data_IF_879033413484
#
_entry.id   IF_879033413484
#
_cell.length_a   1.000
_cell.length_b   1.000
_cell.length_c   1.000
_cell.angle_alpha   90.00
_cell.angle_beta   90.00
_cell.angle_gamma   90.00
#
_symmetry.space_group_name_H-M   'P 1'
#
loop_
_entity.id
_entity.type
_entity.pdbx_description
1 polymer ?
#
# COMPACT_ATOMS: atom_id res chain seq x y z
N UNK A 1 -17.25 14.56 2.99
CA UNK A 1 -17.42 16.06 3.84
C UNK A 1 -16.50 15.26 5.14
N UNK A 2 -16.29 15.79 5.54
CA UNK A 2 -15.37 15.55 6.97
C UNK A 2 -16.36 14.71 8.20
N UNK A 3 -17.27 15.34 8.10
CA UNK A 3 -18.46 14.66 8.53
C UNK A 3 -18.70 13.06 8.75
N UNK A 4 -18.79 12.80 7.26
CA UNK A 4 -19.19 11.49 6.91
C UNK A 4 -18.04 10.69 7.27
N UNK A 5 -16.69 10.94 7.60
CA UNK A 5 -15.60 10.04 7.96
C UNK A 5 -15.78 10.05 9.60
N UNK A 6 -16.41 10.82 10.20
CA UNK A 6 -16.70 10.65 11.77
C UNK A 6 -17.91 9.94 12.06
N UNK A 7 -18.30 9.56 10.90
CA UNK A 7 -19.76 8.38 11.33
C UNK A 7 -18.86 6.85 10.84
N UNK A 8 -17.91 6.65 10.37
CA UNK A 8 -16.99 5.71 9.66
C UNK A 8 -16.23 4.65 11.69
N UNK A 9 -16.36 3.94 11.41
CA UNK A 9 -15.99 3.61 13.10
C UNK A 9 -14.42 3.01 12.46
N UNK A 10 -13.38 3.08 13.74
CA UNK A 10 -12.39 2.52 13.75
C UNK A 10 -11.73 1.81 13.01
N UNK A 11 -12.67 0.40 12.66
CA UNK A 11 -12.46 -1.02 12.09
C UNK A 11 -12.93 -1.54 10.80
N UNK A 12 -13.95 -0.38 10.79
CA UNK A 12 -15.06 -0.26 9.09
C UNK A 12 -14.05 0.11 8.05
N UNK A 13 -14.50 -0.51 7.00
CA UNK A 13 -13.75 0.10 5.56
C UNK A 13 -14.00 1.19 5.67
N UNK A 14 -13.04 1.83 5.02
CA UNK A 14 -13.58 3.53 4.44
C UNK A 14 -13.29 3.49 3.15
N UNK A 15 -12.51 2.70 2.52
CA UNK A 15 -12.18 3.39 0.77
C UNK A 15 -11.68 1.47 0.88
N UNK A 16 -11.86 0.90 -0.42
CA UNK A 16 -11.86 -0.20 -1.18
C UNK A 16 -10.84 0.35 -2.13
N UNK A 17 -9.71 -0.34 -3.14
CA UNK A 17 -8.72 -0.57 -3.92
C UNK A 17 -8.39 -1.25 -4.69
N UNK A 18 -8.68 -1.44 -5.61
CA UNK A 18 -8.05 -2.63 -6.62
C UNK A 18 -6.31 -1.84 -7.27
N UNK A 19 -5.19 -2.96 -7.30
CA UNK A 19 -4.44 -2.29 -7.42
C UNK A 19 -3.49 -2.79 -8.95
N UNK A 20 -3.22 -2.67 -9.84
CA UNK A 20 -2.06 -3.23 -10.61
C UNK A 20 -1.11 -3.65 -10.11
N UNK A 21 -0.48 -4.54 -10.66
CA UNK A 21 0.89 -4.99 -10.41
C UNK A 21 2.49 -4.33 -9.87
N UNK A 22 1.91 -3.14 -11.32
CA UNK A 22 2.86 -2.14 -10.78
C UNK A 22 2.81 -1.36 -9.52
N UNK A 23 0.88 -1.09 -9.57
CA UNK A 23 0.75 0.07 -7.98
C UNK A 23 1.34 -0.41 -7.47
N UNK A 24 1.05 -1.98 -6.66
CA UNK A 24 1.15 -3.15 -5.80
C UNK A 24 2.62 -3.18 -5.51
N UNK A 25 3.28 -3.32 -6.25
CA UNK A 25 5.00 -2.91 -6.18
C UNK A 25 5.52 -1.52 -5.55
N UNK A 26 4.72 -0.94 -6.10
CA UNK A 26 5.31 0.61 -5.31
C UNK A 26 4.83 1.11 -4.10
N UNK A 27 3.15 0.69 -3.73
CA UNK A 27 3.43 0.58 -2.13
C UNK A 27 3.47 0.01 -1.59
N UNK A 28 3.56 -1.06 -1.87
CA UNK A 28 4.39 -2.01 -0.65
C UNK A 28 5.69 -1.33 -0.16
N UNK A 29 6.59 -1.19 -1.24
CA UNK A 29 7.92 -0.59 -1.11
C UNK A 29 7.68 1.01 -0.64
N UNK A 30 7.03 1.60 -0.73
CA UNK A 30 6.75 3.06 0.19
C UNK A 30 6.17 2.57 1.33
N UNK A 31 4.56 2.00 1.37
CA UNK A 31 4.46 1.24 3.00
C UNK A 31 5.94 1.29 3.95
N UNK A 32 6.95 -0.29 2.96
CA UNK A 32 8.09 -0.58 4.47
C UNK A 32 9.21 0.48 4.52
N UNK A 33 9.14 1.60 3.57
CA UNK A 33 10.12 2.68 3.63
C UNK A 33 9.65 3.31 4.67
N UNK A 34 7.91 3.26 4.64
CA UNK A 34 7.57 4.39 5.87
C UNK A 34 8.20 3.44 7.35
N UNK A 35 7.44 2.57 6.96
CA UNK A 35 8.12 1.64 8.67
C UNK A 35 8.84 1.38 8.91
N UNK A 36 9.65 1.38 8.09
CA UNK A 36 11.30 1.73 8.63
C UNK A 36 11.83 3.12 9.05
N UNK A 37 10.86 4.05 8.44
CA UNK A 37 11.79 5.45 8.75
C UNK A 37 10.80 6.25 10.22
N UNK A 38 9.59 5.38 10.83
CA UNK A 38 9.20 5.71 11.93
C UNK A 38 9.85 5.19 13.15
N UNK A 39 9.81 5.87 13.87
CA UNK A 39 10.59 5.70 15.02
C UNK A 39 10.03 5.06 16.32
N UNK A 40 10.18 4.90 17.52
CA UNK A 40 9.56 4.97 18.90
C UNK A 40 8.36 6.01 18.98
N UNK A 41 8.40 7.10 18.71
CA UNK A 41 7.40 8.01 19.05
C UNK A 41 6.05 8.01 18.28
N UNK A 42 6.64 7.20 17.52
CA UNK A 42 5.23 6.71 16.57
C UNK A 42 5.01 5.23 16.17
N UNK A 43 4.53 4.51 17.48
CA UNK A 43 4.22 3.40 17.29
C UNK A 43 2.84 2.87 16.86
N UNK A 44 1.79 4.26 16.96
CA UNK A 44 0.72 4.01 16.65
C UNK A 44 0.29 4.28 14.93
N UNK A 45 1.59 5.16 14.27
CA UNK A 45 1.13 4.85 13.24
C UNK A 45 1.71 4.18 12.38
N UNK A 46 3.15 3.39 13.10
CA UNK A 46 3.65 2.44 12.68
C UNK A 46 3.03 1.20 12.89
N UNK A 47 1.73 1.35 13.78
CA UNK A 47 1.02 -0.58 13.87
C UNK A 47 -0.17 -0.08 12.81
N UNK A 48 -0.90 1.25 12.05
CA UNK A 48 -1.21 1.03 11.34
C UNK A 48 -0.59 0.46 9.84
N UNK A 49 0.59 1.06 9.71
CA UNK A 49 1.04 0.65 8.45
C UNK A 49 1.43 -0.67 8.21
N UNK A 50 1.64 -1.57 9.38
CA UNK A 50 1.80 -2.48 9.79
C UNK A 50 0.51 -3.49 9.35
N UNK A 51 -0.27 -3.13 9.48
CA UNK A 51 -1.68 -3.64 9.18
C UNK A 51 -2.27 -3.31 8.07
N UNK A 52 -1.72 -2.07 7.42
CA UNK A 52 -2.14 -2.05 6.29
C UNK A 52 -1.04 -3.15 5.10
N UNK A 53 0.28 -3.43 5.57
CA UNK A 53 1.17 -4.55 5.06
C UNK A 53 0.51 -5.48 5.20
N UNK A 54 -0.17 -5.99 6.43
CA UNK A 54 -0.63 -7.33 6.79
C UNK A 54 -1.89 -8.20 5.70
N UNK A 55 -2.84 -6.58 4.89
CA UNK A 55 -3.64 -6.89 4.23
C UNK A 55 -3.11 -7.01 2.79
N UNK A 56 -1.73 -6.60 2.44
CA UNK A 56 -1.59 -7.07 1.19
C UNK A 56 -1.12 -8.63 0.54
N UNK A 57 -0.70 -8.80 -0.49
CA UNK A 57 -0.10 -10.05 -0.78
C UNK A 57 1.23 -10.56 -0.05
N UNK A 58 1.48 -11.62 -0.03
CA UNK A 58 2.74 -11.93 1.43
C UNK A 58 3.88 -11.48 -0.02
N UNK A 59 5.19 -10.94 0.61
CA UNK A 59 6.30 -10.85 0.21
C UNK A 59 6.81 -11.56 -0.89
N UNK A 60 6.85 -12.21 -0.44
CA UNK A 60 7.26 -13.35 -1.97
C UNK A 60 6.88 -12.88 -3.55
N UNK A 61 5.43 -12.78 -3.14
CA UNK A 61 4.63 -12.70 -4.06
C UNK A 61 4.96 -10.93 -5.08
N UNK A 62 5.11 -10.29 -3.71
CA UNK A 62 5.42 -9.24 -4.70
C UNK A 62 6.84 -8.72 -4.83
N UNK A 63 7.74 -9.44 -4.32
CA UNK A 63 8.90 -9.80 -4.95
C UNK A 63 8.94 -9.86 -6.35
N UNK A 64 8.23 -11.41 -6.91
CA UNK A 64 8.42 -11.34 -8.12
C UNK A 64 7.97 -10.55 -8.83
N UNK A 65 7.25 -9.50 -9.13
CA UNK A 65 6.62 -8.36 -9.58
C UNK A 65 8.13 -7.98 -10.05
N UNK A 66 8.04 -7.77 -11.11
CA UNK A 66 9.22 -7.36 -11.84
C UNK A 66 8.74 -5.80 -12.38
N UNK A 67 9.03 -4.50 -11.56
CA UNK A 67 8.16 -3.45 -11.93
C UNK A 67 8.84 -3.02 -13.00
N UNK A 68 10.15 -3.03 -13.48
CA UNK A 68 11.17 -2.56 -14.75
C UNK A 68 10.12 -2.82 -15.82
N UNK A 69 9.54 -4.54 -15.88
CA UNK A 69 8.81 -4.92 -17.06
C UNK A 69 7.27 -4.61 -17.07
N UNK A 70 6.58 -3.95 -16.04
CA UNK A 70 5.77 -3.67 -15.91
C UNK A 70 5.23 -2.10 -16.29
N UNK A 71 6.72 -1.41 -15.71
CA UNK A 71 6.63 0.19 -16.97
C UNK A 71 6.58 -0.34 -18.38
N UNK A 72 7.80 -0.91 -18.49
CA UNK A 72 7.39 -1.13 -19.91
C UNK A 72 6.72 -1.97 -20.68
N UNK A 73 5.51 -2.30 -19.95
CA UNK A 73 4.22 -3.48 -20.91
C UNK A 73 3.30 -2.08 -20.86
N UNK A 74 3.27 -1.31 -19.86
CA UNK A 74 2.56 0.39 -19.52
C UNK A 74 2.60 1.30 -20.65
N UNK A 75 4.04 1.60 -20.97
CA UNK A 75 4.44 2.21 -22.14
C UNK A 75 4.05 1.61 -23.08
N UNK A 76 4.18 0.36 -23.56
CA UNK A 76 3.76 -0.06 -24.67
C UNK A 76 2.17 0.19 -25.28
N UNK A 77 1.57 0.09 -23.98
CA UNK A 77 0.22 -0.30 -24.25
C UNK A 77 -0.12 1.33 -24.49
N UNK A 78 0.49 2.06 -23.97
CA UNK A 78 0.09 3.72 -24.35
C UNK A 78 0.75 4.10 -25.81
N UNK A 79 1.80 3.32 -26.19
CA UNK A 79 1.75 3.49 -27.52
C UNK A 79 0.74 3.05 -28.30
#
# INVERSE_FOLDING_TARGET
MAEDANLIGPDEPAFRLELTAAQLKVTHTALKSLYDDLGHEERDVQGVVREVLSKLPEDDAIRAIDLKRELGRRRGTAA
#
